data_IF_991476455451
#
_entry.id   IF_991476455451
#
_cell.length_a   1.000
_cell.length_b   1.000
_cell.length_c   1.000
_cell.angle_alpha   90.00
_cell.angle_beta   90.00
_cell.angle_gamma   90.00
#
_symmetry.space_group_name_H-M   'P 1'
#
loop_
_entity.id
_entity.type
_entity.pdbx_description
1 polymer ?
#
# COMPACT_ATOMS: atom_id res chain seq x y z
N UNK A 1 0.10 -14.03 11.54
CA UNK A 1 0.79 -13.59 10.40
C UNK A 1 -0.75 -12.61 10.03
N UNK A 2 -0.71 -11.75 8.99
CA UNK A 2 -2.03 -10.61 8.58
C UNK A 2 -2.72 -12.11 8.84
N UNK A 3 -4.07 -10.96 8.08
CA UNK A 3 -5.17 -12.10 7.26
C UNK A 3 -5.17 -11.92 5.87
N UNK A 4 -5.41 -12.94 5.58
CA UNK A 4 -5.51 -12.88 3.76
C UNK A 4 -7.11 -13.11 3.76
N UNK A 5 -7.56 -11.99 2.66
CA UNK A 5 -8.47 -11.64 1.91
C UNK A 5 -8.80 -11.54 0.72
N UNK A 6 -9.36 -12.46 0.13
CA UNK A 6 -10.28 -13.41 0.49
C UNK A 6 -9.83 -14.58 0.78
N UNK A 7 -8.49 -14.91 0.46
CA UNK A 7 -7.51 -16.06 0.38
C UNK A 7 -6.16 -15.94 -0.60
N UNK A 8 -5.49 -16.84 -0.06
CA UNK A 8 -4.18 -16.45 -0.94
C UNK A 8 -4.36 -17.10 -2.57
N UNK A 9 -3.23 -16.81 -3.26
CA UNK A 9 -3.42 -16.67 -4.88
C UNK A 9 -2.59 -17.81 -5.09
N UNK A 10 -2.41 -18.67 -6.24
CA UNK A 10 -1.11 -19.18 -6.88
C UNK A 10 -0.33 -18.38 -7.42
N UNK A 11 0.63 -18.10 -7.74
CA UNK A 11 1.33 -17.63 -8.40
C UNK A 11 2.38 -18.66 -9.24
N UNK A 12 2.82 -18.18 -10.17
CA UNK A 12 3.68 -19.12 -11.16
C UNK A 12 5.19 -18.30 -11.35
N UNK A 13 5.89 -19.10 -10.61
CA UNK A 13 7.37 -18.28 -10.85
C UNK A 13 8.41 -19.15 -11.62
N UNK A 14 8.61 -18.19 -12.80
CA UNK A 14 9.78 -19.24 -13.78
C UNK A 14 11.17 -18.98 -12.85
N UNK A 15 12.07 -20.08 -12.87
CA UNK A 15 13.42 -20.41 -12.37
C UNK A 15 14.27 -19.25 -12.92
N UNK A 16 15.29 -18.97 -12.46
CA UNK A 16 16.11 -17.87 -13.34
C UNK A 16 16.98 -18.40 -13.95
N UNK A 17 17.13 -19.47 -13.37
CA UNK A 17 18.54 -20.60 -14.66
C UNK A 17 17.47 -21.37 -16.10
N UNK A 18 16.15 -21.36 -15.80
CA UNK A 18 15.69 -22.18 -16.67
C UNK A 18 13.75 -21.63 -16.69
N UNK A 19 13.81 -20.76 -18.14
CA UNK A 19 12.61 -20.40 -18.09
C UNK A 19 11.61 -21.08 -18.41
N UNK A 20 11.65 -22.53 -18.66
CA UNK A 20 10.92 -24.01 -19.02
C UNK A 20 10.44 -24.36 -17.87
N UNK A 21 11.14 -23.87 -16.61
CA UNK A 21 10.29 -24.50 -15.33
C UNK A 21 10.00 -23.53 -14.21
N UNK A 22 8.63 -23.73 -14.22
CA UNK A 22 8.05 -22.51 -13.15
C UNK A 22 7.72 -23.87 -12.10
N UNK A 23 7.36 -23.24 -10.88
CA UNK A 23 7.33 -23.58 -9.46
C UNK A 23 5.70 -22.47 -9.17
N UNK A 24 5.01 -23.25 -8.48
CA UNK A 24 3.60 -22.94 -7.99
C UNK A 24 3.71 -22.15 -6.38
N UNK A 25 3.61 -20.58 -6.24
CA UNK A 25 3.77 -20.50 -4.72
C UNK A 25 2.53 -19.57 -4.32
N UNK A 26 1.62 -20.32 -3.23
CA UNK A 26 0.53 -19.42 -2.77
C UNK A 26 1.30 -18.43 -1.88
N UNK A 27 0.46 -17.14 -2.44
CA UNK A 27 0.82 -16.07 -1.97
C UNK A 27 -0.23 -15.26 -1.38
N UNK A 28 -0.19 -14.16 -0.77
CA UNK A 28 -1.15 -13.00 -0.63
C UNK A 28 -1.37 -12.28 -2.00
N UNK A 29 -2.85 -12.15 -2.19
CA UNK A 29 -3.31 -11.18 -2.98
C UNK A 29 -2.84 -9.85 -3.11
N UNK A 30 -2.56 -9.61 -4.03
CA UNK A 30 -2.23 -7.62 -4.16
C UNK A 30 -2.74 -6.70 -3.12
N UNK A 31 -4.46 -7.44 -3.19
CA UNK A 31 -5.37 -6.27 -2.54
C UNK A 31 -4.55 -6.27 -0.59
N UNK A 32 -4.88 -7.93 -0.39
CA UNK A 32 -4.06 -7.59 0.76
C UNK A 32 -2.44 -7.18 1.08
N UNK A 33 -1.83 -7.23 0.25
CA UNK A 33 -0.82 -6.43 0.39
C UNK A 33 -0.67 -4.77 0.48
N UNK A 34 -1.38 -4.47 -0.31
CA UNK A 34 -1.98 -3.30 -0.59
C UNK A 34 -2.46 -2.52 0.71
N UNK A 35 -3.61 -3.24 1.15
CA UNK A 35 -4.34 -3.00 2.45
C UNK A 35 -3.58 -3.00 4.13
N UNK A 36 -2.60 -3.80 3.88
CA UNK A 36 -1.56 -3.79 5.06
C UNK A 36 -0.82 -2.35 4.69
N UNK A 37 -0.41 -1.58 4.04
CA UNK A 37 0.38 -0.58 3.64
C UNK A 37 -0.34 0.39 3.72
N UNK A 38 -1.51 0.72 3.26
CA UNK A 38 -2.42 1.41 3.06
C UNK A 38 -3.44 1.89 4.84
N UNK A 39 -2.81 0.62 5.12
CA UNK A 39 -3.65 0.84 7.24
C UNK A 39 -2.61 1.39 8.20
N UNK A 40 -1.18 1.02 7.73
CA UNK A 40 -0.27 1.71 8.35
C UNK A 40 0.06 3.12 7.84
N UNK A 41 -0.16 3.63 6.82
CA UNK A 41 -0.68 4.83 6.34
C UNK A 41 -1.38 5.41 6.80
N UNK A 42 -2.49 4.70 7.27
CA UNK A 42 -3.05 5.43 7.60
C UNK A 42 -3.44 5.41 9.12
N UNK A 43 -3.43 4.73 10.44
CA UNK A 43 -3.24 4.04 11.24
C UNK A 43 -1.36 5.20 12.24
N UNK A 44 -0.83 5.46 11.10
CA UNK A 44 0.09 6.02 11.45
C UNK A 44 -0.08 7.69 11.37
N UNK A 45 -0.85 7.88 10.14
CA UNK A 45 -1.12 8.95 9.90
C UNK A 45 0.13 10.28 9.99
N UNK A 46 -0.03 11.71 10.30
CA UNK A 46 1.07 12.72 10.45
C UNK A 46 2.20 12.22 10.69
N UNK A 47 2.15 11.00 11.87
CA UNK A 47 3.49 10.88 12.75
C UNK A 47 4.39 9.52 11.75
N UNK A 48 3.83 9.35 10.84
CA UNK A 48 4.62 8.18 9.91
C UNK A 48 5.89 8.36 9.59
N UNK A 49 6.85 8.14 9.84
CA UNK A 49 8.35 7.69 9.27
C UNK A 49 8.60 6.78 8.56
N UNK A 50 7.83 5.94 7.82
CA UNK A 50 8.12 4.87 6.48
C UNK A 50 7.58 5.16 5.34
N UNK A 51 8.82 5.88 4.76
CA UNK A 51 7.95 7.13 3.32
C UNK A 51 8.37 5.68 2.52
N UNK A 52 8.79 4.49 2.35
CA UNK A 52 8.28 3.28 1.60
C UNK A 52 7.01 2.47 1.30
N UNK A 53 6.45 2.46 2.67
CA UNK A 53 4.89 2.38 2.50
C UNK A 53 4.07 3.30 1.77
N UNK A 54 4.36 4.31 1.76
CA UNK A 54 3.78 5.30 0.53
C UNK A 54 4.52 4.95 -0.91
N UNK A 55 5.45 4.67 -1.08
CA UNK A 55 6.22 4.23 -2.59
C UNK A 55 5.34 2.87 -2.64
N UNK A 56 5.60 1.79 -2.17
CA UNK A 56 4.76 0.48 -2.31
C UNK A 56 3.43 0.76 -2.41
N UNK A 57 2.13 1.36 -1.94
CA UNK A 57 1.21 1.46 -2.09
C UNK A 57 1.17 2.36 -3.50
N UNK A 58 1.42 3.03 -3.36
CA UNK A 58 2.06 4.10 -5.23
C UNK A 58 2.22 3.53 -6.60
N UNK A 59 2.98 2.48 -6.34
CA UNK A 59 3.25 1.55 -7.43
C UNK A 59 2.35 0.10 -7.13
N UNK A 60 2.42 -0.69 -6.03
CA UNK A 60 1.32 -1.42 -6.08
C UNK A 60 -0.32 -1.10 -6.74
N UNK A 61 -0.67 0.08 -6.57
CA UNK A 61 -2.22 0.59 -7.10
C UNK A 61 -1.82 1.34 -8.48
N UNK A 62 -0.41 1.30 -9.30
CA UNK A 62 0.04 2.03 -10.82
C UNK A 62 0.13 1.02 -11.46
N UNK A 63 1.06 -0.19 -10.89
CA UNK A 63 1.51 -1.57 -12.14
C UNK A 63 0.43 -2.39 -11.97
N UNK A 64 -0.41 -2.95 -10.86
CA UNK A 64 -1.29 -3.90 -10.91
C UNK A 64 -2.70 -4.11 -11.01
N UNK A 65 -3.50 -4.42 -11.41
CA UNK A 65 -4.42 -4.79 -11.57
C UNK A 65 -5.63 -5.18 -10.20
N UNK A 66 -5.70 -3.88 -9.67
CA UNK A 66 -6.69 -4.10 -8.12
C UNK A 66 -7.86 -4.37 -8.18
N UNK A 67 -8.70 -5.15 -7.32
CA UNK A 67 -10.03 -5.04 -7.70
C UNK A 67 -10.29 -4.13 -6.25
N UNK A 68 -11.16 -2.97 -6.45
CA UNK A 68 -11.30 -2.42 -5.36
C UNK A 68 -12.45 -2.34 -4.28
N UNK A 69 -13.18 -3.32 -4.69
CA UNK A 69 -14.07 -4.15 -3.47
C UNK A 69 -13.56 -4.77 -2.86
N UNK A 70 -12.47 -5.73 -3.51
CA UNK A 70 -11.50 -6.67 -2.37
C UNK A 70 -10.74 -6.13 -1.98
N UNK A 71 -10.21 -5.10 -2.42
CA UNK A 71 -9.38 -4.00 -1.65
C UNK A 71 -9.81 -3.63 -0.25
N UNK A 72 -10.83 -2.91 -0.48
CA UNK A 72 -12.06 -2.73 0.38
C UNK A 72 -11.92 -3.38 1.96
N UNK A 73 -12.50 -4.41 0.97
CA UNK A 73 -12.88 -5.85 2.36
C UNK A 73 -11.45 -5.93 2.99
N UNK A 74 -10.27 -6.42 2.20
CA UNK A 74 -9.37 -6.51 2.91
C UNK A 74 -8.46 -5.24 3.57
N UNK A 75 -9.30 -4.32 3.77
CA UNK A 75 -8.04 -3.20 4.45
C UNK A 75 -9.07 -2.87 6.01
N UNK A 76 -10.60 -3.63 5.73
CA UNK A 76 -11.38 -3.84 6.94
C UNK A 76 -11.26 -5.13 7.46
N UNK A 77 -10.44 -6.27 6.56
CA UNK A 77 -10.27 -7.31 7.31
C UNK A 77 -8.88 -7.07 7.65
N UNK A 78 -7.83 -6.30 7.84
CA UNK A 78 -6.33 -6.21 8.26
C UNK A 78 -6.87 -5.30 9.47
N UNK A 79 -7.44 -4.10 9.37
CA UNK A 79 -7.19 -3.28 10.36
C UNK A 79 -8.60 -3.60 11.62
N UNK A 80 -9.47 -4.96 11.49
CA UNK A 80 -9.99 -5.49 12.90
C UNK A 80 -8.87 -6.39 13.06
N UNK A 81 -8.33 -7.05 12.35
CA UNK A 81 -6.98 -8.02 12.41
C UNK A 81 -6.20 -7.02 13.69
N UNK A 82 -5.66 -5.93 13.03
CA UNK A 82 -5.16 -5.17 13.80
C UNK A 82 -5.72 -4.40 15.05
N UNK A 83 -6.76 -4.81 15.05
CA UNK A 83 -7.55 -3.98 16.29
C UNK A 83 -7.55 -2.12 16.09
N UNK A 84 -7.34 -1.65 14.80
CA UNK A 84 -6.76 -0.47 13.99
C UNK A 84 -8.34 0.63 13.55
N UNK A 85 -9.13 -0.61 13.51
CA UNK A 85 -10.65 -0.02 13.17
C UNK A 85 -11.12 1.71 13.69
N UNK A 86 -11.22 1.90 14.67
CA UNK A 86 -11.67 2.90 15.54
C UNK A 86 -10.55 3.93 14.88
N UNK A 87 -9.42 3.86 14.91
CA UNK A 87 -7.85 4.51 14.54
C UNK A 87 -8.56 5.37 12.95
N UNK A 88 -8.85 4.35 12.14
CA UNK A 88 -8.56 4.86 10.67
C UNK A 88 -9.82 4.72 10.33
N UNK A 89 -11.03 5.45 11.34
CA UNK A 89 -12.37 5.24 10.92
C UNK A 89 -12.36 6.41 9.86
N UNK A 90 -12.21 7.73 9.95
CA UNK A 90 -12.00 8.87 9.04
C UNK A 90 -11.26 9.14 8.21
N UNK A 91 -11.39 7.83 7.03
CA UNK A 91 -10.14 8.11 6.19
C UNK A 91 -9.68 9.51 5.66
N UNK A 92 -11.50 10.16 5.21
CA UNK A 92 -10.87 10.84 4.47
C UNK A 92 -10.31 12.49 5.80
N UNK A 93 -10.49 12.57 6.50
CA UNK A 93 -10.04 13.54 7.64
C UNK A 93 -8.60 13.16 7.36
N UNK A 94 -7.88 12.16 7.98
CA UNK A 94 -6.47 11.15 7.90
C UNK A 94 -5.69 11.46 6.46
N UNK A 95 -6.27 11.28 5.86
CA UNK A 95 -5.50 11.74 3.95
C UNK A 95 -5.02 13.20 4.01
N UNK A 96 -6.43 14.02 4.46
CA UNK A 96 -6.14 15.34 4.36
C UNK A 96 -4.80 15.65 5.17
N UNK A 97 -5.56 15.46 6.35
CA UNK A 97 -4.00 15.95 7.57
C UNK A 97 -2.83 15.37 7.15
N UNK A 98 -2.35 13.86 6.32
CA UNK A 98 -1.14 13.76 5.70
C UNK A 98 -0.52 14.45 4.64
N UNK A 99 -1.78 15.02 3.61
CA UNK A 99 -1.18 16.01 2.59
C UNK A 99 -0.77 16.89 2.92
N UNK A 100 -1.62 17.40 3.90
CA UNK A 100 -1.10 18.99 4.19
C UNK A 100 -0.07 18.99 5.44
N UNK A 101 0.57 18.07 5.62
CA UNK A 101 1.63 18.00 6.24
C UNK A 101 3.54 18.34 5.53
N UNK A 102 3.97 19.09 6.06
CA UNK A 102 4.94 19.55 5.56
C UNK A 102 6.42 18.33 5.29
N UNK A 103 6.23 18.02 6.52
CA UNK A 103 6.91 16.90 7.72
C UNK A 103 6.88 15.72 6.76
N UNK A 104 6.03 14.94 6.38
CA UNK A 104 5.97 13.87 5.53
C UNK A 104 6.60 13.96 3.95
N UNK A 105 5.57 15.43 3.55
CA UNK A 105 6.80 15.95 1.90
C UNK A 105 7.46 15.97 1.96
N UNK A 106 8.71 16.93 3.26
CA UNK A 106 10.17 17.00 3.37
C UNK A 106 10.76 15.12 3.46
N UNK A 107 9.54 14.55 4.17
CA UNK A 107 10.40 13.03 4.14
C UNK A 107 10.12 12.33 2.71
N UNK A 108 9.35 12.56 1.98
CA UNK A 108 9.36 11.71 0.49
C UNK A 108 10.40 12.52 -0.13
N UNK A 109 10.57 13.63 -0.12
CA UNK A 109 11.90 14.66 -1.09
C UNK A 109 12.64 13.87 -0.89
N UNK A 110 13.06 14.05 0.29
CA UNK A 110 14.12 13.43 0.79
C UNK A 110 14.28 11.84 0.42
N UNK A 111 13.48 11.01 0.53
CA UNK A 111 13.35 9.38 -0.26
C UNK A 111 13.81 9.20 -1.41
N UNK A 112 12.65 10.14 -2.16
CA UNK A 112 12.90 10.15 -3.49
C UNK A 112 14.06 10.65 -4.07
N UNK A 113 15.17 11.60 -3.71
CA UNK A 113 16.54 11.86 -3.88
C UNK A 113 17.14 10.94 -3.86
N UNK A 114 17.14 10.02 -2.37
CA UNK A 114 18.14 8.65 -2.92
C UNK A 114 17.84 7.82 -3.35
N UNK A 115 16.44 7.36 -3.81
CA UNK A 115 16.17 5.88 -4.04
C UNK A 115 15.91 6.46 -5.78
N UNK A 116 16.74 6.44 -6.83
CA UNK A 116 16.38 6.33 -7.99
C UNK A 116 15.20 5.45 -8.29
N UNK A 117 14.62 4.83 -8.11
CA UNK A 117 13.28 4.30 -8.13
C UNK A 117 12.52 4.82 -8.00
N UNK A 118 12.22 5.96 -7.56
CA UNK A 118 11.33 6.89 -6.71
C UNK A 118 11.64 8.47 -7.38
N UNK A 119 12.65 8.70 -8.19
CA UNK A 119 12.62 10.08 -8.31
C UNK A 119 11.54 10.76 -9.04
N UNK A 120 11.11 9.77 -10.15
CA UNK A 120 10.20 10.34 -10.88
C UNK A 120 8.58 10.38 -10.49
N UNK A 121 8.71 10.20 -8.85
CA UNK A 121 7.30 10.51 -8.07
C UNK A 121 6.75 11.61 -7.56
N UNK A 122 6.35 12.26 -7.55
CA UNK A 122 6.00 13.89 -6.53
C UNK A 122 4.75 12.96 -5.51
N UNK A 123 4.61 13.82 -4.62
CA UNK A 123 4.04 13.21 -3.66
C UNK A 123 2.73 14.09 -3.49
N UNK A 124 2.04 14.69 -4.44
CA UNK A 124 0.69 14.45 -4.75
C UNK A 124 -0.01 13.81 -5.37
N UNK A 125 1.17 12.90 -6.48
CA UNK A 125 0.95 11.93 -7.27
C UNK A 125 0.34 10.68 -6.27
N UNK A 126 1.18 10.08 -5.04
CA UNK A 126 0.91 9.92 -4.37
C UNK A 126 -0.48 9.58 -3.58
N UNK A 127 -0.55 11.15 -3.12
CA UNK A 127 -2.11 11.18 -2.45
C UNK A 127 -3.22 11.04 -3.77
N UNK A 128 -3.20 11.51 -4.31
CA UNK A 128 -4.25 10.89 -5.57
C UNK A 128 -4.19 9.94 -5.92
N UNK A 129 -3.63 8.87 -5.78
CA UNK A 129 -3.82 7.44 -6.02
C UNK A 129 -4.27 7.22 -4.46
N UNK A 130 -3.87 7.48 -3.17
CA UNK A 130 -4.34 6.55 -1.80
C UNK A 130 -5.89 7.62 -1.95
N UNK A 131 -6.38 8.81 -1.87
CA UNK A 131 -7.59 8.94 -2.31
C UNK A 131 -8.30 8.20 -3.17
N UNK A 132 -8.18 8.05 -4.91
CA UNK A 132 -9.16 7.12 -5.86
C UNK A 132 -8.52 5.47 -4.85
N UNK A 133 -8.06 4.93 -3.88
CA UNK A 133 -8.87 3.89 -3.38
C UNK A 133 -9.55 3.93 -2.16
N UNK A 134 -9.83 5.25 -1.29
CA UNK A 134 -10.54 5.17 -0.23
C UNK A 134 -12.01 6.03 -0.49
N UNK A 135 -11.90 6.67 -1.73
CA UNK A 135 -13.41 6.91 -2.40
C UNK A 135 -14.31 5.14 -2.72
#
# INVERSE_FOLDING_TARGET
GDAITPHAVPYNFSEIFDEEKSYELWAYNIETVMAEKVETILRRGVFNTRPRDFYDAYILSTTQKVDKAVFTDALKATANHRGTTQQIADVPAILRNIEESPELKAIWEKYRKQFAYAAGIEYGQIMAVLRALAE
#
